data_IF_593617081332
#
_entry.id   IF_593617081332
#
_cell.length_a   1.000
_cell.length_b   1.000
_cell.length_c   1.000
_cell.angle_alpha   90.00
_cell.angle_beta   90.00
_cell.angle_gamma   90.00
#
_symmetry.space_group_name_H-M   'P 1'
#
loop_
_entity.id
_entity.type
_entity.pdbx_description
1 polymer ?
#
# COMPACT_ATOMS: atom_id res chain seq x y z
N UNK A 1 1.27 20.71 -24.72
CA UNK A 1 1.59 20.44 -23.07
C UNK A 1 2.21 18.61 -22.64
N UNK A 2 3.46 18.93 -22.38
CA UNK A 2 4.47 17.80 -22.76
C UNK A 2 3.69 16.74 -21.48
N UNK A 3 2.69 15.96 -21.68
CA UNK A 3 2.35 14.91 -20.97
C UNK A 3 3.36 13.64 -19.88
N UNK A 4 3.71 14.80 -18.97
CA UNK A 4 4.17 14.69 -17.45
C UNK A 4 3.58 14.30 -16.70
N UNK A 5 3.65 13.19 -16.54
CA UNK A 5 3.11 12.00 -15.86
C UNK A 5 3.70 12.17 -14.34
N UNK A 6 2.41 12.63 -13.42
CA UNK A 6 3.17 12.62 -12.35
C UNK A 6 3.80 11.51 -11.71
N UNK A 7 4.29 11.05 -10.79
CA UNK A 7 5.23 9.87 -10.31
C UNK A 7 5.17 10.35 -8.63
N UNK A 8 5.18 9.33 -7.78
CA UNK A 8 4.64 9.01 -6.76
C UNK A 8 6.51 8.89 -6.33
N UNK A 9 7.20 9.59 -6.09
CA UNK A 9 8.36 9.71 -5.68
C UNK A 9 8.71 9.07 -4.10
N UNK A 10 10.12 9.02 -3.64
CA UNK A 10 10.55 8.76 -2.07
C UNK A 10 10.54 10.37 -1.27
N UNK A 11 9.95 10.54 -0.44
CA UNK A 11 10.28 11.63 0.42
C UNK A 11 11.38 11.27 1.48
N UNK A 12 12.49 12.21 0.97
CA UNK A 12 13.64 12.45 1.87
C UNK A 12 13.39 12.12 3.39
N UNK A 13 12.17 12.70 4.21
CA UNK A 13 11.88 13.23 5.59
C UNK A 13 11.38 11.71 6.14
N UNK A 14 11.74 10.31 5.52
CA UNK A 14 11.28 9.12 5.66
C UNK A 14 11.89 8.28 5.56
N UNK A 15 12.93 8.49 4.92
CA UNK A 15 13.98 7.47 4.25
C UNK A 15 14.56 6.85 5.52
N UNK A 16 15.10 7.14 6.56
CA UNK A 16 15.78 6.76 7.44
C UNK A 16 14.73 5.67 8.07
N UNK A 17 13.64 5.59 7.86
CA UNK A 17 12.58 4.58 8.50
C UNK A 17 12.56 3.52 7.95
N UNK A 18 12.60 3.71 6.47
CA UNK A 18 12.38 3.10 5.55
C UNK A 18 13.45 0.98 5.22
N UNK A 19 13.57 0.38 4.90
CA UNK A 19 15.03 -0.41 4.33
C UNK A 19 15.81 0.23 3.00
N UNK A 20 16.52 -0.06 3.19
CA UNK A 20 17.51 0.17 2.33
C UNK A 20 16.56 -0.30 0.63
N UNK A 21 16.11 -1.05 0.30
CA UNK A 21 15.73 -1.31 -0.70
C UNK A 21 14.55 -0.68 -0.89
N UNK A 22 14.01 0.61 -0.11
CA UNK A 22 13.09 1.36 -0.69
C UNK A 22 13.31 2.73 -1.40
N UNK A 23 14.58 3.19 -1.30
CA UNK A 23 15.13 4.12 -2.15
C UNK A 23 15.85 3.63 -3.30
N UNK A 24 16.54 2.29 -3.37
CA UNK A 24 16.64 1.71 -4.74
C UNK A 24 15.67 1.33 -5.42
N UNK A 25 14.50 0.81 -4.74
CA UNK A 25 13.10 0.58 -6.03
C UNK A 25 12.85 2.32 -6.60
N UNK A 26 12.35 3.37 -5.46
CA UNK A 26 11.75 4.31 -5.91
C UNK A 26 12.91 4.86 -7.25
N UNK A 27 14.21 5.00 -6.52
CA UNK A 27 14.71 5.93 -7.49
C UNK A 27 14.86 4.98 -9.03
N UNK A 28 14.97 3.69 -9.40
CA UNK A 28 14.64 3.13 -10.23
C UNK A 28 13.50 3.24 -11.22
N UNK A 29 12.44 3.57 -10.31
CA UNK A 29 11.19 3.26 -10.67
C UNK A 29 10.85 5.31 -11.31
N UNK A 30 11.20 6.00 -10.95
CA UNK A 30 11.85 7.21 -11.14
C UNK A 30 12.35 7.60 -12.25
N UNK A 31 13.41 6.70 -12.30
CA UNK A 31 14.51 7.01 -13.75
C UNK A 31 14.03 5.92 -14.85
N UNK A 32 12.71 5.19 -14.90
CA UNK A 32 12.27 4.15 -15.17
C UNK A 32 11.01 4.66 -16.09
N UNK A 33 10.61 5.91 -15.27
CA UNK A 33 8.96 6.88 -16.01
C UNK A 33 8.03 6.17 -15.62
N UNK A 34 8.01 5.03 -14.31
CA UNK A 34 7.16 3.83 -14.11
C UNK A 34 5.85 4.26 -13.25
N UNK A 35 4.88 4.27 -13.64
CA UNK A 35 3.66 4.31 -12.20
C UNK A 35 3.25 2.87 -11.35
N UNK A 36 2.77 3.15 -10.26
CA UNK A 36 2.86 1.75 -9.43
C UNK A 36 1.40 1.26 -10.30
N UNK A 37 0.20 1.37 -11.14
CA UNK A 37 -0.46 0.91 -12.16
C UNK A 37 0.58 0.01 -12.91
N UNK A 38 1.58 0.52 -13.62
CA UNK A 38 2.19 -0.38 -14.56
C UNK A 38 3.07 -0.90 -14.10
N UNK A 39 3.45 -1.21 -13.13
CA UNK A 39 4.33 -2.28 -12.45
C UNK A 39 3.25 -3.13 -11.27
N UNK A 40 2.00 -2.93 -11.35
CA UNK A 40 0.75 -3.56 -10.52
C UNK A 40 0.89 -4.44 -11.31
N UNK A 41 0.35 -4.13 -13.12
CA UNK A 41 -0.33 -4.93 -14.32
C UNK A 41 1.02 -6.01 -14.62
N UNK A 42 1.90 -5.29 -14.44
CA UNK A 42 3.24 -6.50 -15.16
C UNK A 42 3.42 -7.75 -13.60
N UNK A 43 3.77 -7.06 -12.43
CA UNK A 43 3.59 -8.26 -11.16
C UNK A 43 2.13 -9.18 -10.93
N UNK A 44 1.07 -8.86 -10.93
CA UNK A 44 -0.20 -9.29 -10.94
C UNK A 44 -0.64 -8.71 -9.46
N UNK A 45 -0.65 -7.68 -9.08
CA UNK A 45 -1.25 -7.06 -7.70
C UNK A 45 -1.82 -5.77 -7.60
N UNK A 46 -2.30 -5.69 -6.80
CA UNK A 46 -3.00 -4.47 -6.52
C UNK A 46 -1.33 -3.52 -6.77
N UNK A 47 -2.33 -1.96 -7.14
CA UNK A 47 -1.12 -0.86 -6.55
C UNK A 47 -0.72 -0.52 -5.57
N UNK A 48 -1.88 -0.83 -4.86
CA UNK A 48 -1.48 -0.58 -3.27
C UNK A 48 -0.63 -1.49 -3.01
N UNK A 49 -0.65 -2.57 -2.87
CA UNK A 49 0.12 -4.18 -2.71
C UNK A 49 1.56 -3.54 -3.06
N UNK A 50 1.56 -3.00 -4.34
CA UNK A 50 3.27 -2.66 -5.00
C UNK A 50 3.61 -1.30 -4.22
N UNK A 51 2.70 -0.61 -4.06
CA UNK A 51 3.63 0.72 -3.20
C UNK A 51 4.13 0.33 -2.09
N UNK A 52 3.20 -0.88 -1.32
CA UNK A 52 3.44 -0.97 0.26
C UNK A 52 4.87 -2.22 -0.02
N UNK A 53 5.17 -2.79 -0.74
CA UNK A 53 6.19 -3.36 -0.62
C UNK A 53 7.53 -2.05 -1.37
N UNK A 54 7.48 -1.54 -1.85
CA UNK A 54 8.44 -0.08 -2.33
C UNK A 54 8.76 0.37 -0.75
N UNK A 55 7.73 0.42 0.22
CA UNK A 55 7.51 1.19 1.39
C UNK A 55 7.87 -0.17 2.12
N UNK A 56 8.84 -1.20 2.13
CA UNK A 56 8.75 -2.38 2.68
C UNK A 56 7.76 -2.36 3.68
N UNK A 57 6.37 -2.76 3.58
CA UNK A 57 5.38 -3.17 3.89
C UNK A 57 4.74 -4.67 3.73
N UNK A 58 5.42 -4.39 2.62
CA UNK A 58 5.09 -6.29 2.04
C UNK A 58 6.12 -6.93 1.39
N UNK A 59 6.27 -8.37 2.02
CA UNK A 59 6.84 -9.19 0.94
C UNK A 59 6.61 -9.41 -0.73
N UNK A 60 7.73 -9.35 -0.91
CA UNK A 60 7.71 -9.60 -2.50
C UNK A 60 8.29 -11.53 -3.02
N UNK A 61 7.32 -11.86 -3.30
CA UNK A 61 7.72 -13.59 -4.44
C UNK A 61 8.78 -13.76 -4.55
N UNK A 62 9.30 -14.45 -4.99
CA UNK A 62 10.36 -15.20 -6.13
C UNK A 62 9.91 -14.63 -7.44
N UNK A 63 8.96 -14.77 -7.79
CA UNK A 63 8.08 -14.12 -8.94
C UNK A 63 8.16 -12.63 -9.05
N UNK A 64 7.94 -11.96 -7.98
CA UNK A 64 7.63 -10.62 -8.29
C UNK A 64 9.08 -10.08 -8.15
N UNK A 65 10.34 -10.64 -7.61
CA UNK A 65 11.38 -10.03 -7.36
C UNK A 65 11.91 -10.53 -8.86
N UNK A 66 11.61 -11.49 -9.51
CA UNK A 66 12.54 -11.50 -10.93
C UNK A 66 11.98 -10.56 -12.18
N UNK A 67 10.40 -10.43 -11.95
CA UNK A 67 9.57 -9.19 -12.59
C UNK A 67 10.07 -7.96 -12.66
N UNK A 68 10.59 -7.29 -11.04
CA UNK A 68 11.04 -6.06 -10.96
C UNK A 68 12.57 -6.10 -10.98
N UNK A 69 13.11 -7.04 -11.30
CA UNK A 69 15.16 -6.82 -11.29
C UNK A 69 14.43 -6.86 -12.59
N UNK A 70 13.83 -7.34 -13.90
CA UNK A 70 14.01 -6.81 -15.24
C UNK A 70 13.32 -5.63 -15.62
N UNK A 71 12.13 -5.36 -14.93
CA UNK A 71 11.54 -3.72 -15.25
C UNK A 71 12.53 -2.96 -14.99
N UNK A 72 13.05 -2.95 -13.83
CA UNK A 72 14.08 -2.03 -12.99
C UNK A 72 15.21 -1.76 -13.56
N UNK A 73 15.53 -3.05 -14.39
CA UNK A 73 17.06 -3.25 -14.11
C UNK A 73 17.69 -2.93 -13.25
N UNK A 74 17.64 -3.94 -11.98
CA UNK A 74 18.18 -4.01 -10.96
C UNK A 74 18.54 -5.38 -11.04
N UNK A 75 19.81 -5.62 -10.76
CA UNK A 75 20.37 -7.26 -10.44
C UNK A 75 19.41 -8.15 -9.05
N UNK A 76 18.96 -9.32 -9.81
CA UNK A 76 17.85 -9.64 -8.77
C UNK A 76 18.74 -10.45 -7.51
N UNK A 77 20.44 -10.34 -7.44
CA UNK A 77 20.81 -11.05 -6.00
C UNK A 77 21.15 -9.82 -4.98
N UNK A 78 20.53 -8.43 -6.20
CA UNK A 78 20.35 -7.07 -4.54
C UNK A 78 19.29 -6.85 -4.22
N UNK A 79 18.17 -7.33 -5.18
CA UNK A 79 16.62 -7.30 -4.74
C UNK A 79 16.40 -8.68 -3.84
N UNK A 80 16.64 -9.56 -4.14
CA UNK A 80 16.28 -11.02 -3.51
C UNK A 80 16.20 -11.03 -1.79
N UNK A 81 17.65 -10.60 -1.15
CA UNK A 81 18.01 -10.74 0.05
C UNK A 81 17.05 -9.60 0.39
N UNK A 82 16.37 -8.40 0.16
CA UNK A 82 15.92 -7.62 0.86
C UNK A 82 14.27 -7.91 0.70
N UNK A 83 13.85 -8.04 -0.68
CA UNK A 83 12.35 -7.85 -0.62
C UNK A 83 11.78 -9.30 -0.16
N UNK A 84 12.91 -10.44 -0.48
CA UNK A 84 11.78 -11.68 0.14
C UNK A 84 12.01 -11.55 1.79
N UNK A 85 12.94 -11.13 2.19
CA UNK A 85 12.83 -11.17 3.79
C UNK A 85 11.31 -10.79 4.47
N UNK A 86 11.07 -11.34 5.26
CA UNK A 86 9.66 -11.12 6.09
C UNK A 86 10.18 -9.28 6.53
N UNK A 87 9.01 -8.45 6.06
CA UNK A 87 9.03 -6.90 5.78
C UNK A 87 9.30 -6.59 7.87
N UNK A 88 9.70 -5.88 8.68
CA UNK A 88 9.00 -5.16 9.87
C UNK A 88 8.22 -4.07 9.58
N UNK A 89 7.38 -4.49 9.48
CA UNK A 89 5.72 -3.45 9.28
C UNK A 89 5.70 -2.50 9.67
N UNK A 90 5.30 -1.33 9.75
CA UNK A 90 4.67 -0.21 10.36
C UNK A 90 5.56 0.84 10.98
N UNK A 91 6.83 1.12 10.24
CA UNK A 91 8.16 2.06 10.59
C UNK A 91 8.02 3.35 9.60
N UNK A 92 7.32 2.85 8.36
CA UNK A 92 7.37 4.18 7.50
C UNK A 92 6.63 5.74 7.65
N UNK A 93 5.96 5.41 9.16
CA UNK A 93 5.61 7.04 9.36
C UNK A 93 5.59 7.26 10.62
N UNK A 94 5.65 8.56 11.01
CA UNK A 94 5.10 8.38 12.80
C UNK A 94 3.47 7.99 12.73
N UNK A 95 2.98 8.15 14.26
CA UNK A 95 1.66 8.33 14.87
C UNK A 95 1.78 9.35 15.40
N UNK A 96 0.76 9.73 15.42
CA UNK A 96 -0.42 10.10 14.99
C UNK A 96 0.24 11.12 13.29
N UNK A 97 -0.17 10.55 12.09
CA UNK A 97 0.40 10.81 10.85
C UNK A 97 0.76 12.08 10.62
N UNK A 98 1.34 13.06 10.19
CA UNK A 98 1.40 14.00 10.11
C UNK A 98 1.20 14.67 8.63
N UNK A 99 1.48 13.75 7.61
CA UNK A 99 1.44 13.80 6.26
C UNK A 99 -0.58 13.84 5.89
N UNK A 100 -0.56 15.25 5.47
CA UNK A 100 -2.04 15.56 5.29
C UNK A 100 -3.07 14.33 4.84
N UNK A 101 -2.80 13.78 3.85
CA UNK A 101 -3.35 12.54 2.91
C UNK A 101 -3.53 11.67 3.96
N UNK A 102 -2.74 11.18 4.72
CA UNK A 102 -2.66 9.84 5.37
C UNK A 102 -3.28 10.31 6.89
N UNK A 103 -3.52 11.29 7.35
CA UNK A 103 -4.02 11.96 8.44
C UNK A 103 -5.56 11.94 8.30
N UNK A 104 -5.92 12.27 7.16
CA UNK A 104 -7.55 12.02 6.93
C UNK A 104 -7.97 10.43 7.18
N UNK A 105 -6.85 9.42 6.28
CA UNK A 105 -7.21 7.97 6.81
C UNK A 105 -7.60 8.12 8.08
N UNK A 106 -6.79 8.32 8.77
CA UNK A 106 -6.52 8.46 10.53
C UNK A 106 -8.01 9.24 11.27
N UNK A 107 -8.44 10.03 10.63
CA UNK A 107 -9.49 10.93 11.36
C UNK A 107 -10.36 10.05 10.81
N UNK A 108 -10.46 9.70 9.93
CA UNK A 108 -12.20 8.41 9.29
C UNK A 108 -11.92 7.47 10.34
N UNK A 109 -10.81 7.02 10.96
CA UNK A 109 -11.17 5.90 11.71
C UNK A 109 -11.24 6.76 13.52
N UNK A 110 -11.09 7.79 13.60
CA UNK A 110 -11.24 8.40 14.52
C UNK A 110 -12.55 8.74 14.74
N UNK A 111 -13.21 9.05 14.12
CA UNK A 111 -14.57 10.02 13.83
C UNK A 111 -15.53 8.57 13.81
N UNK A 112 -15.39 7.46 12.86
CA UNK A 112 -16.37 6.41 12.02
C UNK A 112 -15.83 5.31 13.37
N UNK A 113 -14.61 5.10 13.82
CA UNK A 113 -14.22 3.44 14.20
C UNK A 113 -15.42 2.94 15.40
N UNK A 114 -16.27 3.74 16.26
CA UNK A 114 -17.71 2.75 16.82
C UNK A 114 -18.39 2.97 15.95
N UNK A 115 -18.92 3.81 15.05
CA UNK A 115 -19.97 3.56 14.23
C UNK A 115 -19.72 2.52 13.72
N UNK A 116 -18.31 1.91 13.09
CA UNK A 116 -17.74 0.75 12.42
C UNK A 116 -18.04 -0.62 12.99
N UNK A 117 -17.67 -0.41 14.46
CA UNK A 117 -17.96 -1.44 15.44
C UNK A 117 -19.49 -1.69 15.49
N UNK A 118 -20.07 -0.80 15.49
CA UNK A 118 -21.32 -1.26 16.14
C UNK A 118 -22.52 -2.26 14.61
N UNK A 119 -22.07 -1.26 13.62
CA UNK A 119 -22.79 -1.75 12.19
C UNK A 119 -21.96 -3.02 11.79
N UNK A 120 -20.70 -3.61 12.33
CA UNK A 120 -19.94 -4.66 12.35
C UNK A 120 -20.54 -5.54 13.27
N UNK A 121 -20.91 -5.42 14.12
CA UNK A 121 -21.07 -6.64 15.89
C UNK A 121 -22.31 -6.63 15.06
N UNK A 122 -23.66 -5.94 14.55
CA UNK A 122 -24.70 -6.29 14.31
C UNK A 122 -24.93 -7.17 12.94
N UNK A 123 -24.04 -7.17 12.26
CA UNK A 123 -24.10 -7.86 11.18
C UNK A 123 -23.37 -9.07 11.10
N UNK A 124 -22.17 -8.97 11.92
CA UNK A 124 -21.42 -10.34 11.52
C UNK A 124 -21.25 -11.07 13.29
N UNK A 125 -21.61 -10.56 14.43
CA UNK A 125 -21.61 -10.72 15.73
C UNK A 125 -20.30 -10.40 16.17
N UNK A 126 -19.71 -10.96 17.85
CA UNK A 126 -18.11 -10.59 18.49
C UNK A 126 -17.38 -11.39 17.49
N UNK A 127 -16.33 -10.08 17.15
CA UNK A 127 -15.53 -10.83 16.17
C UNK A 127 -14.38 -9.26 15.43
N UNK A 128 -13.97 -9.54 14.41
CA UNK A 128 -12.71 -8.52 14.28
C UNK A 128 -12.75 -8.61 12.74
N UNK A 129 -12.86 -7.60 11.36
CA UNK A 129 -12.35 -7.99 9.97
C UNK A 129 -10.76 -7.79 10.04
N UNK A 130 -9.97 -8.91 9.54
CA UNK A 130 -8.47 -9.32 9.48
C UNK A 130 -8.32 -8.08 8.42
N UNK A 131 -7.11 -7.38 9.26
CA UNK A 131 -6.34 -6.69 8.45
C UNK A 131 -4.74 -7.69 8.11
N UNK A 132 -5.07 -8.93 8.34
CA UNK A 132 -3.72 -10.38 7.48
C UNK A 132 -4.62 -10.85 6.28
N UNK A 133 -5.89 -11.52 6.52
CA UNK A 133 -6.47 -12.07 5.39
C UNK A 133 -7.15 -10.89 4.90
N UNK A 134 -6.81 -10.34 3.88
CA UNK A 134 -7.14 -8.59 3.73
C UNK A 134 -6.96 -8.35 2.61
N UNK A 135 -7.58 -7.29 1.14
CA UNK A 135 -7.16 -6.61 0.25
C UNK A 135 -7.68 -5.70 0.20
N UNK A 136 -7.09 -4.31 -0.36
CA UNK A 136 -7.37 -2.79 -0.46
C UNK A 136 -7.17 -2.43 -2.20
N UNK A 137 -8.04 -1.57 -2.95
CA UNK A 137 -7.69 -0.85 -3.64
C UNK A 137 -8.27 0.64 -3.35
N UNK A 138 -7.63 1.61 -4.52
CA UNK A 138 -8.02 2.49 -4.55
C UNK A 138 -8.95 2.92 -6.12
N UNK A 139 -9.63 3.63 -6.30
CA UNK A 139 -10.11 3.41 -7.27
C UNK A 139 -10.87 5.16 -7.75
N UNK A 140 -10.74 5.81 -9.06
CA UNK A 140 -11.23 7.11 -8.85
C UNK A 140 -12.52 7.10 -9.55
N UNK A 141 -13.58 7.70 -9.06
CA UNK A 141 -15.03 7.74 -9.32
C UNK A 141 -15.00 9.22 -10.08
N UNK A 142 -15.70 9.92 -10.50
CA UNK A 142 -16.28 11.16 -11.29
C UNK A 142 -17.48 10.86 -11.51
N UNK A 143 -18.23 11.74 -10.63
CA UNK A 143 -19.87 12.43 -10.54
C UNK A 143 -20.38 12.77 -11.81
N UNK A 144 -21.56 13.07 -11.73
CA UNK A 144 -22.49 13.84 -12.52
C UNK A 144 -22.26 15.27 -13.13
N UNK A 145 -21.42 15.70 -11.96
CA UNK A 145 -21.42 17.34 -12.09
C UNK A 145 -19.69 17.16 -12.20
N UNK A 146 -19.15 15.86 -12.61
CA UNK A 146 -17.95 16.30 -12.78
C UNK A 146 -16.66 16.32 -11.94
N UNK A 147 -17.02 15.67 -10.43
CA UNK A 147 -16.21 16.20 -9.86
C UNK A 147 -15.42 14.72 -9.53
N UNK A 148 -14.26 14.46 -9.11
CA UNK A 148 -13.75 13.75 -8.58
C UNK A 148 -13.82 12.93 -7.46
N UNK A 149 -13.43 11.86 -7.02
CA UNK A 149 -13.95 11.16 -6.30
C UNK A 149 -12.89 9.78 -5.74
N UNK A 150 -12.03 9.69 -4.87
CA UNK A 150 -11.42 8.71 -3.91
C UNK A 150 -12.24 7.71 -3.79
N UNK A 151 -12.13 6.44 -4.30
CA UNK A 151 -13.37 5.56 -3.38
C UNK A 151 -12.17 3.78 -3.01
N UNK A 152 -11.74 4.16 -1.60
CA UNK A 152 -10.77 3.25 -1.27
C UNK A 152 -11.92 2.05 -0.60
N UNK A 153 -11.14 0.81 -0.73
CA UNK A 153 -12.55 -0.68 -0.72
C UNK A 153 -11.04 -1.17 0.53
N UNK A 154 -11.54 -1.83 1.59
CA UNK A 154 -11.15 -2.45 2.30
C UNK A 154 -12.24 -3.92 2.38
N UNK A 155 -11.46 -4.90 2.06
CA UNK A 155 -11.96 -5.98 1.85
C UNK A 155 -11.58 -7.20 3.40
N UNK A 156 -11.60 -7.37 4.42
CA UNK A 156 -10.76 -8.20 5.47
C UNK A 156 -11.86 -9.73 5.64
N UNK A 157 -11.58 -10.57 6.09
CA UNK A 157 -12.15 -12.02 6.52
C UNK A 157 -12.52 -12.07 7.74
N UNK A 158 -13.66 -11.65 7.86
CA UNK A 158 -14.40 -11.87 8.98
C UNK A 158 -13.73 -12.70 10.57
N UNK A 159 -13.91 -13.08 11.16
CA UNK A 159 -12.96 -13.58 12.58
C UNK A 159 -13.65 -13.48 13.64
N UNK A 160 -14.79 -14.37 14.37
CA UNK A 160 -15.33 -14.65 15.31
C UNK A 160 -14.24 -14.80 16.70
N UNK A 161 -14.40 -14.40 17.38
CA UNK A 161 -14.43 -14.68 19.04
C UNK A 161 -14.84 -16.31 19.02
N UNK A 162 -13.60 -16.91 19.42
CA UNK A 162 -13.61 -18.62 19.89
C UNK A 162 -13.93 -18.15 21.25
N UNK A 163 -15.03 -19.18 21.36
CA UNK A 163 -15.44 -19.49 23.38
C UNK A 163 -14.41 -20.38 23.98
N UNK A 164 -13.69 -20.03 24.72
CA UNK A 164 -12.38 -21.05 25.62
C UNK A 164 -12.82 -21.08 27.10
#
# INVERSE_FOLDING_TARGET
MSDHKQLATLDSSIVDRLPAHSQTLFAAKTQAGLSFSEIANLLGRSEVAVAAIFYGQAQASAQDVEKLSALLNIPKEVLAPQLMAIPDRGRAGPMPPVEPLIYRLYEVIQNYGYAYKAVLNEKFGDGIMSAICFSTKVEKEVDEKGDAWVVITWRGKWLPFTRF
#
